data_IF_449436706427
#
_entry.id   IF_449436706427
#
_cell.length_a   1.000
_cell.length_b   1.000
_cell.length_c   1.000
_cell.angle_alpha   90.00
_cell.angle_beta   90.00
_cell.angle_gamma   90.00
#
_symmetry.space_group_name_H-M   'P 1'
#
loop_
_entity.id
_entity.type
_entity.pdbx_description
1 polymer ?
#
# COMPACT_ATOMS: atom_id res chain seq x y z
N UNK A 1 -61.25 2.00 -41.76
CA UNK A 1 -61.28 1.77 -39.91
C UNK A 1 -60.89 0.18 -39.93
N UNK A 2 -60.03 -0.24 -39.23
CA UNK A 2 -59.24 -1.58 -38.88
C UNK A 2 -58.54 -1.82 -39.41
N UNK A 3 -57.33 -1.39 -39.09
CA UNK A 3 -55.98 -2.11 -38.84
C UNK A 3 -56.01 -3.29 -38.44
N UNK A 4 -55.09 -4.40 -38.90
CA UNK A 4 -54.34 -5.72 -38.56
C UNK A 4 -52.72 -5.99 -39.00
N UNK A 5 -52.02 -5.97 -37.99
CA UNK A 5 -50.48 -5.87 -37.57
C UNK A 5 -50.29 -6.93 -38.80
N UNK A 6 -48.92 -6.85 -39.49
CA UNK A 6 -48.27 -7.94 -39.35
C UNK A 6 -47.54 -8.61 -38.10
N UNK A 7 -47.53 -9.99 -37.73
CA UNK A 7 -46.93 -10.73 -37.06
C UNK A 7 -45.36 -10.27 -36.42
N UNK A 8 -45.05 -9.65 -35.33
CA UNK A 8 -43.73 -9.37 -35.09
C UNK A 8 -43.86 -10.77 -33.16
N UNK A 9 -43.58 -11.60 -33.60
CA UNK A 9 -42.95 -12.97 -33.01
C UNK A 9 -41.76 -13.30 -33.43
N UNK A 10 -40.86 -12.84 -33.08
CA UNK A 10 -39.51 -12.67 -33.26
C UNK A 10 -38.88 -12.42 -32.13
N UNK A 11 -39.31 -12.79 -30.47
CA UNK A 11 -38.69 -12.35 -29.43
C UNK A 11 -37.08 -13.41 -29.33
N UNK A 12 -36.12 -12.98 -29.39
CA UNK A 12 -34.78 -13.84 -29.23
C UNK A 12 -34.69 -14.09 -27.70
N UNK A 13 -34.68 -15.36 -27.56
CA UNK A 13 -34.51 -16.18 -25.91
C UNK A 13 -33.46 -15.24 -25.28
N UNK A 14 -33.42 -14.88 -23.79
CA UNK A 14 -32.44 -14.52 -23.13
C UNK A 14 -31.72 -15.88 -23.25
N UNK A 15 -30.86 -16.30 -24.24
CA UNK A 15 -29.62 -16.89 -23.64
C UNK A 15 -28.68 -15.97 -21.86
N UNK A 16 -29.52 -16.65 -20.96
CA UNK A 16 -29.30 -15.99 -19.71
C UNK A 16 -28.46 -17.51 -18.97
N UNK A 17 -27.45 -18.24 -19.90
CA UNK A 17 -26.54 -18.93 -19.11
C UNK A 17 -25.17 -18.08 -18.98
N UNK A 18 -25.10 -17.20 -18.26
CA UNK A 18 -23.72 -16.76 -17.83
C UNK A 18 -23.31 -18.11 -17.28
N UNK A 19 -21.72 -18.53 -18.13
CA UNK A 19 -21.18 -19.10 -17.67
C UNK A 19 -20.27 -19.45 -16.48
N UNK A 20 -21.08 -20.29 -15.71
CA UNK A 20 -20.26 -20.96 -14.77
C UNK A 20 -18.79 -20.14 -14.25
N UNK A 21 -18.07 -19.85 -15.44
CA UNK A 21 -17.16 -19.97 -15.14
C UNK A 21 -16.45 -18.06 -14.99
N UNK A 22 -17.20 -17.68 -15.81
CA UNK A 22 -17.56 -16.10 -15.70
C UNK A 22 -18.15 -15.88 -14.08
N UNK A 23 -19.21 -16.78 -13.22
CA UNK A 23 -19.73 -16.17 -12.37
C UNK A 23 -18.49 -16.66 -11.34
N UNK A 24 -17.47 -17.89 -12.01
CA UNK A 24 -16.84 -17.85 -10.51
C UNK A 24 -15.74 -16.63 -10.57
N UNK A 25 -15.02 -16.33 -11.77
CA UNK A 25 -14.22 -15.89 -12.17
C UNK A 25 -15.15 -14.27 -11.31
N UNK A 26 -15.73 -14.01 -11.41
CA UNK A 26 -17.12 -12.65 -10.68
C UNK A 26 -16.70 -12.43 -8.84
N UNK A 27 -17.14 -14.38 -8.41
CA UNK A 27 -16.98 -14.19 -7.29
C UNK A 27 -16.00 -14.25 -6.91
N UNK A 28 -15.07 -15.00 -7.33
CA UNK A 28 -13.22 -14.73 -7.01
C UNK A 28 -12.72 -13.68 -7.13
N UNK A 29 -13.70 -12.54 -7.71
CA UNK A 29 -12.88 -10.83 -7.23
C UNK A 29 -13.86 -10.60 -6.18
N UNK A 30 -14.73 -11.02 -5.36
CA UNK A 30 -16.16 -10.64 -4.81
C UNK A 30 -15.51 -11.24 -3.16
N UNK A 31 -14.04 -12.26 -3.16
CA UNK A 31 -14.45 -13.47 -2.27
C UNK A 31 -13.00 -13.08 -1.33
N UNK A 32 -12.41 -11.58 -0.96
CA UNK A 32 -11.53 -11.33 -0.39
C UNK A 32 -11.20 -9.49 -0.76
N UNK A 33 -11.74 -8.65 0.21
CA UNK A 33 -11.72 -7.31 0.41
C UNK A 33 -9.99 -7.24 -0.33
N UNK A 34 -9.52 -6.22 -1.42
CA UNK A 34 -8.11 -6.19 -1.60
C UNK A 34 -7.83 -6.24 -0.37
N UNK A 35 -6.48 -7.17 -0.15
CA UNK A 35 -5.77 -6.65 1.47
C UNK A 35 -5.49 -5.30 1.38
N UNK A 36 -5.31 -4.53 2.41
CA UNK A 36 -4.83 -2.83 2.01
C UNK A 36 -3.58 -3.01 2.17
N UNK A 37 -2.59 -2.35 1.24
CA UNK A 37 -1.51 -2.41 1.11
C UNK A 37 -0.35 -2.51 1.90
N UNK A 38 -0.28 -1.99 3.54
CA UNK A 38 0.03 -2.22 4.43
C UNK A 38 0.21 -3.28 4.90
N UNK A 39 -1.01 -4.41 4.57
CA UNK A 39 -1.24 -5.43 5.72
C UNK A 39 -0.50 -6.38 4.65
N UNK A 40 -0.44 -6.19 3.15
CA UNK A 40 0.17 -7.28 2.52
C UNK A 40 1.88 -7.26 2.53
N UNK A 41 2.40 -5.82 3.02
CA UNK A 41 3.81 -5.26 3.82
C UNK A 41 3.66 -6.12 4.89
N UNK A 42 2.91 -6.08 5.63
CA UNK A 42 3.28 -6.68 7.11
C UNK A 42 3.35 -8.06 6.96
N UNK A 43 2.22 -8.82 6.25
CA UNK A 43 2.22 -9.77 6.16
C UNK A 43 4.02 -10.64 5.48
N UNK A 44 4.28 -9.97 4.79
CA UNK A 44 5.55 -10.34 4.05
C UNK A 44 6.57 -10.40 5.23
N UNK A 45 6.72 -8.97 5.66
CA UNK A 45 7.63 -8.68 6.58
C UNK A 45 7.61 -9.56 7.72
N UNK A 46 6.29 -10.22 8.42
CA UNK A 46 6.28 -11.31 9.61
C UNK A 46 7.24 -12.44 8.71
N UNK A 47 7.18 -13.04 7.76
CA UNK A 47 8.17 -14.13 7.81
C UNK A 47 9.34 -13.69 7.48
N UNK A 48 10.08 -14.65 8.21
CA UNK A 48 11.83 -14.79 8.16
C UNK A 48 12.51 -13.82 7.01
N UNK A 49 11.93 -14.32 5.92
CA UNK A 49 12.66 -13.91 4.82
C UNK A 49 12.52 -12.95 4.28
N UNK A 50 11.07 -12.34 4.66
CA UNK A 50 10.81 -11.23 4.13
C UNK A 50 10.95 -10.15 5.26
N UNK A 51 11.49 -10.51 6.32
CA UNK A 51 12.37 -9.47 7.58
C UNK A 51 13.46 -8.98 7.20
N UNK A 52 14.57 -10.20 6.61
CA UNK A 52 15.92 -10.22 6.22
C UNK A 52 15.76 -9.29 5.18
N UNK A 53 14.69 -9.59 3.90
CA UNK A 53 14.55 -8.46 3.08
C UNK A 53 13.99 -6.88 3.56
N UNK A 54 13.21 -6.45 4.16
CA UNK A 54 12.74 -5.25 4.95
C UNK A 54 14.34 -4.48 6.03
N UNK A 55 14.74 -5.39 6.54
CA UNK A 55 16.06 -4.98 6.81
C UNK A 55 17.12 -4.34 6.02
N UNK A 56 17.16 -5.30 5.09
CA UNK A 56 18.29 -5.13 4.21
C UNK A 56 17.83 -3.28 3.05
N UNK A 57 16.50 -3.80 3.04
CA UNK A 57 16.09 -2.32 2.51
C UNK A 57 16.36 -0.97 3.20
N UNK A 58 15.58 -1.67 4.82
CA UNK A 58 16.14 -0.26 5.28
C UNK A 58 17.03 0.20 5.95
N UNK A 59 18.42 -0.64 5.79
CA UNK A 59 19.86 -0.22 5.53
C UNK A 59 20.76 0.34 4.51
N UNK A 60 19.71 0.97 3.26
CA UNK A 60 20.11 1.10 2.01
C UNK A 60 18.75 2.53 1.35
N UNK A 61 19.10 3.40 2.35
CA UNK A 61 18.13 4.67 1.74
C UNK A 61 18.04 5.04 0.17
N UNK A 62 17.21 5.10 -0.35
CA UNK A 62 17.48 5.29 -2.26
C UNK A 62 17.23 7.05 -2.02
N UNK A 63 18.08 7.43 -1.51
CA UNK A 63 17.99 8.56 -1.49
C UNK A 63 19.51 8.99 -1.10
N UNK A 64 20.61 10.01 -1.46
CA UNK A 64 21.84 10.10 -1.64
C UNK A 64 22.05 11.25 -0.76
N UNK A 65 23.33 10.49 0.30
CA UNK A 65 23.50 11.05 1.13
C UNK A 65 22.35 11.02 2.75
N UNK A 66 21.59 9.91 2.41
CA UNK A 66 20.71 9.72 3.82
C UNK A 66 21.02 8.14 4.20
N UNK A 67 21.17 8.05 5.47
CA UNK A 67 21.94 6.57 5.96
C UNK A 67 20.66 6.16 6.42
N UNK A 68 21.37 4.76 7.22
CA UNK A 68 19.33 4.35 7.72
C UNK A 68 19.89 5.06 9.21
N UNK A 69 20.85 5.54 9.77
CA UNK A 69 21.66 6.29 10.88
C UNK A 69 20.61 7.57 11.25
N UNK A 70 20.72 8.11 10.22
CA UNK A 70 20.40 9.44 10.44
C UNK A 70 18.62 9.13 10.13
N UNK A 71 17.86 8.38 9.84
CA UNK A 71 16.78 7.90 9.90
C UNK A 71 16.25 7.62 11.33
N UNK A 72 17.14 6.83 11.70
CA UNK A 72 16.68 6.27 13.22
C UNK A 72 16.91 7.46 14.25
N UNK A 73 18.04 8.36 14.19
CA UNK A 73 17.89 10.03 14.53
C UNK A 73 17.53 10.25 14.42
N UNK A 74 16.80 11.12 15.80
CA UNK A 74 16.07 12.65 15.86
C UNK A 74 16.13 13.57 15.96
N UNK A 75 15.97 14.92 15.09
CA UNK A 75 15.12 14.85 13.71
C UNK A 75 16.10 14.67 12.72
N UNK A 76 15.53 13.89 11.47
CA UNK A 76 16.02 13.60 9.89
C UNK A 76 15.68 14.79 9.59
N UNK A 77 16.43 14.91 8.70
CA UNK A 77 16.04 16.44 8.06
C UNK A 77 14.98 16.52 7.24
N UNK A 78 13.79 17.09 7.16
CA UNK A 78 12.35 17.08 6.53
C UNK A 78 12.37 17.35 4.94
N UNK A 79 13.54 17.89 4.27
CA UNK A 79 13.56 17.91 2.72
C UNK A 79 13.76 16.31 2.10
N UNK A 80 14.77 15.47 3.02
CA UNK A 80 15.07 14.56 2.78
C UNK A 80 14.18 13.27 2.89
N UNK A 81 12.99 13.90 3.83
CA UNK A 81 12.29 13.02 4.23
C UNK A 81 11.19 13.11 2.88
N UNK A 82 10.86 14.64 2.41
CA UNK A 82 10.07 14.77 1.46
C UNK A 82 10.20 13.95 -0.01
N UNK A 83 11.86 14.17 0.26
CA UNK A 83 12.49 13.17 -1.38
C UNK A 83 12.32 11.71 -1.09
N UNK A 84 12.23 11.25 0.37
CA UNK A 84 11.78 9.74 0.73
C UNK A 84 10.68 9.61 0.62
N UNK A 85 9.53 10.31 0.46
CA UNK A 85 8.36 10.01 0.54
C UNK A 85 7.96 9.97 -0.74
N UNK A 86 8.59 11.27 -1.73
CA UNK A 86 8.36 11.05 -3.40
C UNK A 86 9.13 9.84 -4.16
N UNK A 87 10.04 9.15 -3.84
CA UNK A 87 10.40 8.11 -3.98
C UNK A 87 9.44 6.69 -3.71
N UNK A 88 9.17 6.86 -2.52
CA UNK A 88 8.38 5.55 -1.97
C UNK A 88 6.98 5.54 -2.80
N UNK A 89 6.62 6.85 -2.92
CA UNK A 89 5.39 6.96 -3.86
C UNK A 89 5.04 6.97 -4.85
N UNK A 90 6.29 7.00 -5.23
CA UNK A 90 6.64 6.84 -7.09
C UNK A 90 6.74 5.24 -7.46
N UNK A 91 7.76 4.68 -6.71
CA UNK A 91 8.05 2.96 -6.83
C UNK A 91 6.75 2.07 -6.49
N UNK A 92 5.81 2.53 -5.29
CA UNK A 92 4.65 1.79 -4.93
C UNK A 92 4.16 2.18 -6.27
N UNK A 93 3.82 2.93 -6.96
CA UNK A 93 2.63 2.92 -8.10
C UNK A 93 2.87 3.03 -9.57
N UNK A 94 4.08 2.89 -9.87
CA UNK A 94 5.26 2.87 -11.20
C UNK A 94 5.37 1.20 -11.15
N UNK A 95 5.81 0.46 -9.68
CA UNK A 95 6.27 -0.61 -9.69
C UNK A 95 5.65 -2.13 -10.18
N UNK A 96 5.61 -3.11 -10.81
CA UNK A 96 4.80 -4.34 -10.68
C UNK A 96 4.43 -4.64 -9.57
N UNK A 97 3.64 -5.43 -9.14
CA UNK A 97 3.29 -6.03 -8.00
C UNK A 97 4.47 -6.73 -7.91
N UNK A 98 4.66 -6.62 -6.40
CA UNK A 98 5.86 -7.85 -5.85
C UNK A 98 6.92 -6.92 -4.77
N UNK A 99 7.87 -7.17 -4.91
CA UNK A 99 9.35 -6.68 -3.97
C UNK A 99 9.57 -5.28 -3.97
N UNK A 100 9.98 -4.65 -5.35
CA UNK A 100 9.71 -3.19 -5.51
C UNK A 100 8.81 -2.40 -5.11
N UNK A 101 7.22 -2.76 -5.02
CA UNK A 101 6.34 -2.32 -4.79
C UNK A 101 6.13 -2.08 -3.58
N UNK A 102 6.69 -3.25 -2.91
CA UNK A 102 6.26 -3.52 -1.32
C UNK A 102 7.68 -2.22 -0.76
N UNK A 103 8.99 -2.16 -0.99
CA UNK A 103 9.68 -1.29 -0.99
C UNK A 103 9.55 -0.15 -1.23
N UNK A 104 9.02 0.41 -2.38
CA UNK A 104 7.83 1.81 -2.61
C UNK A 104 7.06 1.90 -1.06
N UNK A 105 5.98 0.65 -0.88
CA UNK A 105 5.54 0.89 0.28
C UNK A 105 6.20 1.39 1.43
N UNK A 106 7.07 0.43 1.94
CA UNK A 106 7.62 0.53 3.33
C UNK A 106 8.37 2.53 2.90
N UNK A 107 9.04 2.73 1.98
CA UNK A 107 10.03 4.06 2.35
C UNK A 107 8.98 5.45 2.23
N UNK A 108 7.63 4.84 1.73
CA UNK A 108 6.20 5.84 1.73
C UNK A 108 5.69 5.92 3.05
N UNK A 109 5.80 4.95 4.06
CA UNK A 109 5.02 4.89 5.24
C UNK A 109 6.67 5.35 6.38
N UNK A 110 7.54 5.07 6.14
CA UNK A 110 8.72 5.41 6.87
C UNK A 110 9.07 6.82 6.85
N UNK A 111 9.12 7.67 5.75
CA UNK A 111 9.20 8.89 5.54
C UNK A 111 7.69 9.51 6.02
N UNK A 112 6.58 9.01 6.06
CA UNK A 112 5.68 9.76 6.69
C UNK A 112 5.76 9.72 8.42
N UNK A 113 5.98 8.57 8.82
CA UNK A 113 5.91 8.55 10.06
C UNK A 113 6.95 9.21 10.81
N UNK A 114 8.34 9.35 10.27
CA UNK A 114 9.09 10.68 9.88
C UNK A 114 8.94 11.99 10.74
N UNK A 115 8.40 12.17 9.56
CA UNK A 115 7.67 13.49 8.97
C UNK A 115 7.10 14.04 10.40
N UNK A 116 5.69 13.03 10.64
CA UNK A 116 4.80 12.87 12.00
C UNK A 116 5.64 13.33 13.13
N UNK A 117 6.42 12.08 13.67
CA UNK A 117 7.10 12.21 14.69
C UNK A 117 8.50 13.39 15.09
N UNK A 118 9.21 13.97 14.29
CA UNK A 118 10.28 14.87 13.99
C UNK A 118 9.55 16.34 13.92
N UNK A 119 8.65 16.35 13.00
CA UNK A 119 8.24 17.79 12.83
C UNK A 119 6.87 17.87 12.93
N UNK A 120 5.77 17.00 13.41
CA UNK A 120 4.88 17.35 13.19
C UNK A 120 3.81 17.76 12.04
N UNK A 121 4.57 17.55 10.84
CA UNK A 121 4.30 17.40 9.23
C UNK A 121 3.58 16.37 8.69
N UNK A 122 2.04 16.49 8.05
CA UNK A 122 1.79 15.03 7.64
C UNK A 122 2.23 15.45 5.65
N UNK A 123 2.83 14.67 5.25
CA UNK A 123 3.59 14.73 4.18
C UNK A 123 2.39 13.92 3.19
N UNK A 124 1.32 12.99 3.50
CA UNK A 124 0.11 12.29 3.06
C UNK A 124 -1.12 13.62 2.54
N UNK A 125 -2.30 13.03 1.86
CA UNK A 125 -3.33 13.56 1.60
C UNK A 125 -4.20 13.16 2.07
N UNK A 126 -3.97 11.21 2.62
CA UNK A 126 -5.55 10.52 3.26
C UNK A 126 -4.90 11.15 4.46
N UNK A 127 -6.12 10.47 5.41
CA UNK A 127 -6.74 11.33 6.69
C UNK A 127 -5.28 10.42 7.22
N UNK A 128 -5.35 11.23 8.33
CA UNK A 128 -4.21 10.93 9.75
C UNK A 128 -4.04 9.97 10.25
N UNK A 129 -5.53 8.83 10.55
CA UNK A 129 -5.95 8.68 11.01
C UNK A 129 -5.92 7.04 10.57
N UNK A 130 -6.09 6.74 9.30
CA UNK A 130 -5.93 5.59 8.61
C UNK A 130 -4.22 5.56 8.21
N UNK A 131 -3.67 6.47 8.30
CA UNK A 131 -2.13 6.77 7.91
C UNK A 131 -1.26 5.91 8.64
N UNK A 132 -1.63 6.37 9.96
CA UNK A 132 -0.90 6.48 11.20
C UNK A 132 -1.43 4.58 11.18
N UNK A 133 -2.05 3.70 11.17
CA UNK A 133 -2.90 2.80 11.33
C UNK A 133 -2.10 2.04 10.71
N UNK A 134 -2.06 2.25 9.04
CA UNK A 134 -0.95 1.33 8.26
C UNK A 134 0.58 1.94 8.60
N UNK A 135 1.15 2.70 9.50
CA UNK A 135 2.28 2.75 9.70
C UNK A 135 2.46 1.49 10.92
N UNK A 136 1.45 1.57 12.11
CA UNK A 136 1.59 0.74 12.71
C UNK A 136 1.71 -0.49 12.86
N UNK A 137 0.38 -0.69 11.74
CA UNK A 137 0.44 -2.26 11.13
C UNK A 137 1.61 -3.12 10.61
N UNK A 138 2.93 -1.56 10.12
CA UNK A 138 3.74 -2.46 9.70
C UNK A 138 5.06 -2.40 10.65
N UNK A 139 5.28 -1.45 11.50
CA UNK A 139 5.98 -0.81 12.68
C UNK A 139 5.88 -2.72 13.54
N UNK A 140 4.63 -3.05 14.03
CA UNK A 140 4.54 -4.07 14.79
C UNK A 140 5.28 -5.57 14.11
N UNK A 141 5.69 -5.09 12.84
CA UNK A 141 6.56 -6.54 12.13
C UNK A 141 8.25 -6.17 11.65
N UNK A 142 8.30 -4.91 12.51
CA UNK A 142 9.83 -4.51 12.00
C UNK A 142 10.76 -4.56 13.63
N UNK A 143 11.97 -5.19 14.04
CA UNK A 143 12.63 -5.15 15.21
C UNK A 143 13.08 -3.79 15.24
N UNK A 144 13.63 -3.44 16.76
CA UNK A 144 13.71 -2.53 17.14
C UNK A 144 15.32 -2.47 16.57
N UNK A 145 15.73 -0.69 16.41
CA UNK A 145 14.98 0.51 16.69
C UNK A 145 13.98 0.86 15.59
N UNK A 146 13.79 0.27 14.28
CA UNK A 146 12.72 0.46 13.79
C UNK A 146 11.15 0.76 14.16
N UNK A 147 10.88 -0.24 14.89
CA UNK A 147 9.74 -0.38 15.12
C UNK A 147 9.48 0.93 16.17
N UNK A 148 9.74 0.84 17.54
CA UNK A 148 9.94 2.19 17.95
C UNK A 148 10.13 3.56 17.79
N UNK A 149 11.11 3.61 16.48
CA UNK A 149 11.20 4.57 15.67
C UNK A 149 9.94 5.09 14.53
N UNK A 150 9.22 4.20 14.30
CA UNK A 150 7.64 3.96 13.62
C UNK A 150 6.14 4.75 14.36
N UNK A 151 6.51 4.11 15.48
CA UNK A 151 5.28 4.10 16.65
C UNK A 151 5.34 5.88 17.13
N UNK A 152 6.18 6.77 16.64
CA UNK A 152 6.59 7.89 16.97
C UNK A 152 5.88 8.89 16.28
N UNK A 153 4.74 8.05 15.15
CA UNK A 153 3.92 8.82 14.46
C UNK A 153 2.28 8.83 15.18
N UNK A 154 2.46 7.85 16.39
CA UNK A 154 1.14 7.76 17.28
C UNK A 154 1.08 9.26 18.07
N UNK A 155 2.16 9.83 18.59
CA UNK A 155 2.37 10.48 19.86
C UNK A 155 2.09 11.75 19.20
#
# INVERSE_FOLDING_TARGET
MNEIYPSMAGQPAPDDQLDPKTVSHLLGMATSPPAHPADALAIKLADPEGRKWGLQVLGSPPIDGLTSEDLLDKPTDLEMLRQLHRHGKRTFHDSVPGDEQHEGMLWYLVAIALAIGDHDEMLSSQPKKEVVEAILVVADTLPSPWCDRLETADQ
#
